data_IF_025514466701
#
_entry.id   IF_025514466701
#
_cell.length_a   1.000
_cell.length_b   1.000
_cell.length_c   1.000
_cell.angle_alpha   90.00
_cell.angle_beta   90.00
_cell.angle_gamma   90.00
#
_symmetry.space_group_name_H-M   'P 1'
#
loop_
_entity.id
_entity.type
_entity.pdbx_description
1 polymer ?
#
# COMPACT_ATOMS: atom_id res chain seq x y z
N UNK A 1 12.52 10.59 -21.81
CA UNK A 1 11.57 9.60 -21.17
C UNK A 1 11.71 8.08 -21.17
N UNK A 2 11.99 7.28 -20.00
CA UNK A 2 12.16 5.67 -20.24
C UNK A 2 11.29 4.98 -21.08
N UNK A 3 11.18 4.35 -22.08
CA UNK A 3 10.14 3.43 -23.04
C UNK A 3 9.78 2.59 -21.85
N UNK A 4 9.24 2.23 -21.77
CA UNK A 4 8.63 1.46 -20.93
C UNK A 4 7.42 0.28 -21.83
N UNK A 5 7.46 -0.75 -22.08
CA UNK A 5 6.59 -1.52 -22.57
C UNK A 5 4.70 -1.75 -22.27
N UNK A 6 4.13 -2.05 -22.95
CA UNK A 6 2.47 -1.90 -22.53
C UNK A 6 2.67 -3.14 -22.04
N UNK A 7 2.03 -3.31 -20.72
CA UNK A 7 1.65 -4.42 -19.86
C UNK A 7 0.41 -5.17 -20.22
N UNK A 8 0.31 -6.31 -19.81
CA UNK A 8 -0.36 -7.31 -20.24
C UNK A 8 -1.54 -7.49 -18.87
N UNK A 9 -2.29 -7.29 -18.70
CA UNK A 9 -3.35 -7.49 -18.09
C UNK A 9 -3.15 -9.30 -17.24
N UNK A 10 -3.27 -9.32 -15.87
CA UNK A 10 -3.33 -10.42 -15.04
C UNK A 10 -4.73 -10.98 -15.33
N UNK A 11 -5.24 -12.01 -15.98
CA UNK A 11 -6.12 -12.82 -15.60
C UNK A 11 -6.92 -13.00 -14.05
N UNK A 12 -8.32 -13.31 -13.79
CA UNK A 12 -8.60 -13.56 -12.27
C UNK A 12 -7.66 -14.35 -12.15
N UNK A 13 -7.67 -15.55 -12.67
CA UNK A 13 -7.02 -16.86 -12.66
C UNK A 13 -5.21 -16.86 -12.07
N UNK A 14 -5.15 -15.59 -12.60
CA UNK A 14 -3.73 -15.71 -12.25
C UNK A 14 -3.54 -14.76 -11.20
N UNK A 15 -4.80 -14.06 -10.14
CA UNK A 15 -4.21 -13.65 -9.11
C UNK A 15 -4.11 -14.32 -7.82
N UNK A 16 -4.23 -15.65 -7.60
CA UNK A 16 -4.23 -16.40 -6.39
C UNK A 16 -2.49 -16.96 -6.47
N UNK A 17 -2.51 -17.01 -7.61
CA UNK A 17 -0.51 -17.84 -7.91
C UNK A 17 0.03 -16.38 -7.34
N UNK A 18 -0.76 -15.24 -7.78
CA UNK A 18 0.52 -13.72 -7.22
C UNK A 18 0.56 -14.14 -5.72
N UNK A 19 -0.63 -14.10 -5.04
CA UNK A 19 -0.88 -14.07 -3.54
C UNK A 19 -0.39 -14.90 -3.04
N UNK A 20 -0.16 -16.36 -3.36
CA UNK A 20 1.10 -17.29 -2.64
C UNK A 20 2.18 -17.29 -3.27
N UNK A 21 2.62 -16.31 -4.00
CA UNK A 21 4.01 -16.04 -4.39
C UNK A 21 4.58 -15.29 -3.14
N UNK A 22 3.23 -14.34 -3.06
CA UNK A 22 3.68 -12.68 -2.06
C UNK A 22 4.03 -13.93 -0.58
N UNK A 23 3.08 -14.66 -0.64
CA UNK A 23 3.03 -15.32 0.77
C UNK A 23 4.40 -16.54 0.81
N UNK A 24 5.13 -17.02 0.11
CA UNK A 24 5.90 -17.53 -0.12
C UNK A 24 7.07 -16.61 -0.06
N UNK A 25 7.49 -15.95 -0.62
CA UNK A 25 8.76 -14.86 -0.22
C UNK A 25 8.35 -14.34 1.29
N UNK A 26 7.54 -14.07 2.03
CA UNK A 26 7.13 -14.05 3.47
C UNK A 26 7.97 -14.89 4.10
N UNK A 27 7.88 -16.33 3.89
CA UNK A 27 8.07 -17.45 4.68
C UNK A 27 9.31 -17.45 3.88
N UNK A 28 10.18 -17.31 3.34
CA UNK A 28 11.47 -17.54 2.66
C UNK A 28 11.97 -16.31 3.36
N UNK A 29 11.80 -15.13 3.50
CA UNK A 29 12.27 -14.01 4.69
C UNK A 29 12.50 -14.15 6.07
N UNK A 30 11.33 -15.06 6.33
CA UNK A 30 11.70 -15.81 7.86
C UNK A 30 12.66 -16.75 8.03
N UNK A 31 12.66 -17.73 6.87
CA UNK A 31 13.46 -18.97 6.79
C UNK A 31 15.33 -17.80 6.68
N UNK A 32 15.05 -16.96 6.12
CA UNK A 32 16.42 -16.07 5.80
C UNK A 32 17.05 -15.41 7.17
N UNK A 33 16.08 -15.04 8.36
CA UNK A 33 16.80 -14.40 9.47
C UNK A 33 15.98 -12.84 9.51
N UNK A 34 15.22 -12.99 8.51
CA UNK A 34 14.50 -11.08 8.83
C UNK A 34 13.38 -11.32 9.70
N UNK A 35 13.30 -10.52 10.78
CA UNK A 35 12.10 -10.10 11.71
C UNK A 35 10.90 -9.99 11.47
N UNK A 36 10.11 -9.17 9.66
CA UNK A 36 9.26 -9.42 9.49
C UNK A 36 9.45 -8.63 7.91
N UNK A 37 8.05 -8.63 7.51
CA UNK A 37 8.45 -8.19 6.24
C UNK A 37 7.28 -6.96 6.22
N UNK A 38 7.60 -6.07 5.22
CA UNK A 38 6.89 -4.89 4.79
C UNK A 38 6.39 -5.22 3.28
N UNK A 39 5.02 -5.40 2.91
CA UNK A 39 4.31 -5.54 1.63
C UNK A 39 3.88 -4.20 0.78
N UNK A 40 4.89 -3.87 -0.19
CA UNK A 40 4.76 -2.90 -0.54
C UNK A 40 3.46 -2.10 -1.56
N UNK A 41 2.50 -1.92 -0.86
CA UNK A 41 1.13 -1.10 -1.51
C UNK A 41 1.67 0.31 -1.71
N UNK A 42 2.32 0.82 -2.29
CA UNK A 42 2.64 2.00 -2.80
C UNK A 42 3.57 2.76 -4.39
N UNK A 43 3.74 3.66 -4.71
CA UNK A 43 4.58 4.06 -5.41
C UNK A 43 4.58 3.42 -7.07
N UNK A 44 2.80 3.52 -7.28
CA UNK A 44 2.83 2.96 -8.54
C UNK A 44 2.67 1.63 -8.81
N UNK A 45 3.76 0.91 -8.16
CA UNK A 45 4.06 -0.36 -8.06
C UNK A 45 2.53 -1.78 -8.25
N UNK A 46 2.53 -3.16 -8.53
CA UNK A 46 1.47 -3.73 -8.77
C UNK A 46 0.42 -3.52 -7.87
N UNK A 47 0.31 -3.59 -6.43
CA UNK A 47 -0.56 -3.45 -5.86
C UNK A 47 -1.28 -2.32 -5.78
N UNK A 48 -0.62 -0.99 -5.58
CA UNK A 48 -1.34 0.56 -5.76
C UNK A 48 -2.20 0.17 -6.81
N UNK A 49 -1.43 -0.73 -8.42
CA UNK A 49 -2.14 -0.40 -9.72
C UNK A 49 -3.82 -0.67 -9.66
N UNK A 50 -3.67 -2.19 -8.94
CA UNK A 50 -4.89 -2.22 -8.83
C UNK A 50 -5.94 -1.57 -7.77
N UNK A 51 -5.31 -0.92 -6.38
CA UNK A 51 -5.69 -0.22 -5.65
C UNK A 51 -6.29 1.47 -6.04
N UNK A 52 -5.91 1.94 -7.27
CA UNK A 52 -6.00 2.66 -7.89
C UNK A 52 -7.09 2.97 -8.95
N UNK A 53 -7.87 3.66 -9.29
CA UNK A 53 -9.14 3.93 -10.48
C UNK A 53 -8.52 4.58 -11.32
N UNK A 54 -7.33 5.38 -11.76
CA UNK A 54 -6.67 6.04 -12.91
C UNK A 54 -5.62 4.78 -13.99
N UNK A 55 -5.35 3.78 -12.76
CA UNK A 55 -4.75 2.25 -13.52
C UNK A 55 -5.93 0.87 -13.03
N UNK A 56 -6.26 0.88 -12.31
CA UNK A 56 -7.62 -0.07 -12.71
C UNK A 56 -8.98 0.40 -13.02
N UNK A 57 -8.62 -0.43 -14.77
CA UNK A 57 -9.59 -0.42 -14.85
C UNK A 57 -10.37 -1.76 -15.88
N UNK A 58 -10.18 -2.63 -14.83
CA UNK A 58 -10.67 -3.60 -14.16
C UNK A 58 -12.43 -4.01 -13.92
N UNK A 59 -12.97 -5.08 -14.71
CA UNK A 59 -14.75 -4.95 -14.55
C UNK A 59 -15.13 -6.19 -14.12
N UNK A 60 -13.93 -6.93 -13.32
CA UNK A 60 -14.17 -8.28 -12.34
C UNK A 60 -14.02 -7.64 -11.27
N UNK A 61 -14.19 -8.79 -9.94
CA UNK A 61 -14.41 -8.82 -8.37
C UNK A 61 -12.91 -8.20 -8.07
N UNK A 62 -11.69 -7.19 -9.10
CA UNK A 62 -10.66 -6.56 -8.30
C UNK A 62 -10.61 -5.41 -9.09
N UNK A 63 -11.94 -5.24 -9.47
CA UNK A 63 -11.95 -3.81 -10.01
C UNK A 63 -13.00 -2.89 -9.82
N UNK A 64 -13.12 -1.93 -10.29
CA UNK A 64 -14.65 -0.86 -10.27
C UNK A 64 -14.93 0.01 -9.04
N UNK A 65 -15.53 -0.80 -8.16
CA UNK A 65 -15.75 -0.31 -6.48
C UNK A 65 -14.48 -0.44 -5.76
N UNK A 66 -14.51 0.48 -5.02
CA UNK A 66 -13.32 0.79 -3.61
C UNK A 66 -12.79 -0.31 -3.46
N UNK A 67 -14.32 -1.39 -2.47
CA UNK A 67 -13.57 -2.69 -2.19
C UNK A 67 -13.01 -3.60 -3.01
N UNK A 68 -13.43 -3.51 -4.53
CA UNK A 68 -13.31 -4.57 -5.22
C UNK A 68 -11.16 -4.37 -5.75
N UNK A 69 -10.85 -2.76 -5.87
CA UNK A 69 -9.85 -2.42 -6.26
C UNK A 69 -8.78 -2.71 -4.57
N UNK A 70 -9.59 -3.20 -3.63
CA UNK A 70 -8.46 -2.94 -2.62
C UNK A 70 -8.23 -4.71 -2.02
N UNK A 71 -8.97 -5.75 -2.67
CA UNK A 71 -9.68 -6.80 -2.62
C UNK A 71 -8.24 -7.30 -2.74
N UNK A 72 -7.34 -7.57 -3.63
CA UNK A 72 -5.96 -8.17 -4.07
C UNK A 72 -5.66 -7.99 -3.09
N UNK A 73 -5.01 -6.26 -2.87
CA UNK A 73 -4.06 -5.93 -1.57
C UNK A 73 -3.97 -6.35 -0.19
N UNK A 74 -5.63 -7.09 0.15
CA UNK A 74 -5.85 -7.25 1.40
C UNK A 74 -5.85 -8.67 1.36
N UNK A 75 -6.33 -9.50 0.18
CA UNK A 75 -5.83 -11.24 0.01
C UNK A 75 -4.07 -11.41 0.37
N UNK A 76 -3.65 -10.22 -0.26
CA UNK A 76 -2.08 -10.67 -0.04
C UNK A 76 -1.78 -10.53 1.58
N UNK A 77 -2.26 -9.94 1.96
CA UNK A 77 -2.01 -9.14 3.60
C UNK A 77 -2.61 -10.43 4.33
N UNK A 78 -3.84 -10.83 4.15
CA UNK A 78 -4.20 -11.89 4.85
C UNK A 78 -3.34 -13.26 4.70
N UNK A 79 -2.76 -14.14 3.44
CA UNK A 79 -1.82 -14.71 2.97
C UNK A 79 -0.85 -14.42 3.96
N UNK A 80 0.29 -13.18 4.20
CA UNK A 80 1.11 -13.27 4.56
C UNK A 80 1.46 -13.20 5.92
N UNK A 81 -0.27 -12.27 6.67
CA UNK A 81 -0.27 -12.37 8.23
C UNK A 81 -0.69 -13.84 8.42
N UNK A 82 -1.11 -14.68 8.20
CA UNK A 82 -1.40 -16.28 8.14
C UNK A 82 -0.09 -17.20 8.40
N UNK A 83 0.68 -16.78 7.61
CA UNK A 83 1.81 -17.61 6.81
C UNK A 83 3.26 -17.04 8.26
N UNK A 84 3.74 -16.11 8.81
CA UNK A 84 4.21 -15.35 9.20
C UNK A 84 3.91 -14.71 10.46
N UNK A 85 2.57 -14.43 10.79
CA UNK A 85 2.29 -13.85 12.02
C UNK A 85 2.16 -12.26 11.88
N UNK A 86 1.13 -11.55 12.08
CA UNK A 86 0.92 -10.42 12.04
C UNK A 86 1.45 -9.80 12.86
N UNK A 87 2.06 -9.67 13.90
CA UNK A 87 2.65 -9.33 14.30
C UNK A 87 4.24 -9.33 13.82
N UNK A 88 4.56 -9.50 12.43
CA UNK A 88 5.60 -9.23 11.97
C UNK A 88 5.37 -8.72 10.13
N UNK A 89 4.38 -8.32 9.82
CA UNK A 89 4.07 -7.76 8.90
C UNK A 89 3.40 -6.49 9.14
N UNK A 90 4.25 -5.50 8.33
CA UNK A 90 3.67 -4.66 7.96
C UNK A 90 3.14 -4.52 6.66
N UNK A 91 2.45 -2.83 6.31
CA UNK A 91 2.14 -2.73 5.15
C UNK A 91 2.68 -1.01 4.47
N UNK A 92 3.19 -0.85 3.15
CA UNK A 92 3.71 0.51 2.95
C UNK A 92 2.38 1.16 2.16
N UNK A 93 1.86 2.38 1.95
CA UNK A 93 0.94 3.25 1.21
C UNK A 93 1.33 4.67 0.78
N UNK A 94 0.77 4.87 -0.25
CA UNK A 94 0.75 6.31 -1.12
C UNK A 94 -0.51 6.46 -1.52
N UNK A 95 -1.16 6.59 -0.86
CA UNK A 95 -2.87 6.97 -1.78
C UNK A 95 -2.64 8.00 -2.04
N UNK A 96 -2.16 9.39 -1.94
CA UNK A 96 -2.21 10.66 -2.16
C UNK A 96 -1.09 10.55 -3.51
N UNK A 97 0.14 9.94 -3.87
CA UNK A 97 0.67 9.95 -5.01
C UNK A 97 0.59 9.82 -6.17
N UNK A 98 0.59 10.77 -7.12
CA UNK A 98 0.32 10.25 -8.59
C UNK A 98 1.22 9.58 -9.19
N UNK A 99 2.60 8.98 -8.79
CA UNK A 99 3.61 8.08 -9.34
C UNK A 99 3.43 7.50 -10.46
N UNK A 100 3.99 7.40 -11.62
CA UNK A 100 3.79 6.82 -12.37
C UNK A 100 2.44 6.52 -13.03
N UNK A 101 1.72 7.22 -13.44
CA UNK A 101 0.61 7.58 -13.51
C UNK A 101 -0.49 6.85 -12.81
N UNK A 102 -0.38 6.36 -11.76
CA UNK A 102 -0.64 5.61 -11.02
C UNK A 102 -1.42 6.86 -9.90
N UNK A 103 -2.14 7.29 -10.14
CA UNK A 103 -3.57 8.18 -9.37
C UNK A 103 -5.06 7.53 -8.64
N UNK A 104 -5.71 8.48 -8.12
CA UNK A 104 -6.85 8.00 -7.58
C UNK A 104 -7.65 9.09 -7.81
N UNK A 105 -9.05 9.08 -7.97
CA UNK A 105 -10.10 10.25 -8.01
C UNK A 105 -10.47 10.42 -6.54
N UNK A 106 -10.42 9.79 -5.80
CA UNK A 106 -10.82 9.65 -4.26
C UNK A 106 -9.52 9.55 -3.64
N UNK A 107 -8.37 9.89 -3.43
CA UNK A 107 -7.47 9.23 -2.43
C UNK A 107 -7.32 9.20 -0.73
N UNK A 108 -8.27 10.07 -0.25
CA UNK A 108 -8.40 10.29 0.97
C UNK A 108 -9.43 9.03 1.50
N UNK A 109 -10.78 8.83 0.94
CA UNK A 109 -11.72 7.38 0.61
C UNK A 109 -10.79 6.16 0.38
N UNK A 110 -10.00 6.34 -0.49
CA UNK A 110 -8.79 5.05 -0.51
C UNK A 110 -7.99 4.80 0.79
N UNK A 111 -7.29 5.87 1.15
CA UNK A 111 -6.57 5.77 2.93
C UNK A 111 -7.09 5.03 3.35
N UNK A 112 -8.32 5.78 3.98
CA UNK A 112 -9.23 5.84 5.24
C UNK A 112 -9.46 4.10 4.94
N UNK A 113 -10.53 3.81 3.57
CA UNK A 113 -10.50 2.26 3.51
C UNK A 113 -9.91 1.18 3.35
N UNK A 114 -8.08 1.31 3.29
CA UNK A 114 -7.17 0.51 4.01
C UNK A 114 -6.57 0.67 5.18
N UNK A 115 -6.58 1.69 5.66
CA UNK A 115 -6.11 1.61 7.57
C UNK A 115 -7.20 0.64 8.14
N UNK A 116 -8.64 1.51 7.47
CA UNK A 116 -9.73 0.45 8.70
C UNK A 116 -10.09 -1.39 8.14
N UNK A 117 -9.82 -1.26 6.88
CA UNK A 117 -9.51 -3.18 6.68
C UNK A 117 -8.45 -3.54 7.19
N UNK A 118 -7.44 -2.98 7.07
CA UNK A 118 -5.68 -3.11 7.80
C UNK A 118 -6.45 -3.68 9.93
N UNK A 119 -6.68 -2.91 10.24
CA UNK A 119 -6.81 -3.43 11.49
C UNK A 119 -7.45 -5.03 11.60
N UNK A 120 -8.54 -5.35 10.69
CA UNK A 120 -9.11 -6.75 11.10
C UNK A 120 -8.07 -7.61 11.23
N UNK A 121 -6.84 -7.47 10.24
CA UNK A 121 -5.53 -8.39 10.46
C UNK A 121 -4.64 -8.24 11.53
N UNK A 122 -4.53 -7.52 11.60
CA UNK A 122 -3.92 -6.89 13.13
C UNK A 122 -2.11 -6.25 12.93
N UNK A 123 -2.10 -5.98 11.56
CA UNK A 123 -0.69 -6.10 11.16
C UNK A 123 0.06 -4.61 12.47
N UNK A 124 1.25 -5.38 12.14
CA UNK A 124 1.85 -4.60 13.33
C UNK A 124 2.17 -2.90 12.62
N UNK A 125 2.41 -2.66 11.66
CA UNK A 125 2.44 -1.26 10.93
C UNK A 125 1.64 -0.94 9.65
N UNK A 126 1.31 0.78 9.51
CA UNK A 126 1.29 0.90 8.44
C UNK A 126 1.80 2.35 8.46
N UNK A 127 2.82 2.03 7.16
CA UNK A 127 3.79 3.35 6.69
C UNK A 127 3.55 4.07 5.66
N UNK A 128 2.98 5.21 5.92
CA UNK A 128 2.03 5.88 4.92
C UNK A 128 3.66 6.93 4.24
N UNK A 129 3.31 7.37 3.34
CA UNK A 129 4.51 8.03 2.44
C UNK A 129 3.20 9.34 2.22
N UNK A 130 3.76 10.65 3.03
CA UNK A 130 3.48 12.34 2.83
C UNK A 130 2.93 12.24 2.07
N UNK A 131 1.50 12.86 1.72
CA UNK A 131 1.09 13.89 0.33
C UNK A 131 2.27 15.39 0.32
N UNK A 132 2.94 15.34 0.75
CA UNK A 132 3.60 16.40 0.21
C UNK A 132 4.75 15.94 -0.50
N UNK A 133 4.82 15.01 -1.03
CA UNK A 133 6.00 14.60 -1.68
C UNK A 133 5.28 13.82 -2.93
N UNK A 134 5.55 15.02 -4.00
CA UNK A 134 5.64 15.16 -5.29
C UNK A 134 6.01 14.14 -6.30
N UNK A 135 7.89 14.13 -5.72
CA UNK A 135 8.48 13.25 -6.37
C UNK A 135 9.75 12.87 -5.33
N UNK A 136 10.67 12.38 -5.47
CA UNK A 136 11.59 11.85 -4.44
C UNK A 136 12.19 13.23 -3.74
N UNK A 137 12.76 13.99 -4.80
CA UNK A 137 13.22 15.00 -4.10
C UNK A 137 12.40 16.45 -3.89
N UNK A 138 10.84 16.86 -4.28
CA UNK A 138 10.34 18.15 -4.10
C UNK A 138 9.36 18.17 -3.43
N UNK A 139 9.21 18.89 -1.89
CA UNK A 139 8.40 19.11 -1.15
C UNK A 139 7.24 19.93 -2.08
N UNK A 140 5.89 19.98 -1.90
CA UNK A 140 4.59 20.69 -2.83
C UNK A 140 3.69 20.64 -1.63
N UNK A 141 3.59 22.45 -1.25
CA UNK A 141 2.54 22.45 -0.38
C UNK A 141 0.90 21.89 -0.75
N UNK A 142 0.84 21.16 0.04
CA UNK A 142 -0.69 20.11 -0.27
C UNK A 142 -1.49 19.54 1.34
N UNK A 143 -3.15 20.27 0.50
CA UNK A 143 -4.34 20.18 1.48
C UNK A 143 -4.49 19.03 2.14
N UNK A 144 -3.87 18.09 1.90
CA UNK A 144 -4.32 16.84 2.56
C UNK A 144 -3.44 15.88 3.68
N UNK A 145 -4.34 15.47 4.15
CA UNK A 145 -3.33 15.24 5.17
C UNK A 145 -3.16 13.82 6.29
N UNK A 146 -2.63 12.95 6.47
CA UNK A 146 -2.19 11.54 7.12
C UNK A 146 -2.80 11.29 8.30
N UNK A 147 -3.73 12.67 8.74
CA UNK A 147 -4.65 12.86 10.09
C UNK A 147 -5.42 11.56 10.24
N UNK A 148 -6.58 11.79 9.82
CA UNK A 148 -7.60 10.71 9.33
C UNK A 148 -6.79 9.90 9.58
N UNK A 149 -5.83 8.62 8.44
CA UNK A 149 -5.45 7.61 9.04
C UNK A 149 -5.00 7.28 9.50
N UNK A 150 -4.23 8.08 10.70
CA UNK A 150 -3.69 7.70 11.47
C UNK A 150 -4.52 7.22 13.05
N UNK A 151 -5.18 8.15 12.50
CA UNK A 151 -7.22 7.95 14.14
C UNK A 151 -7.54 6.51 13.52
N UNK A 152 -7.60 6.35 12.19
CA UNK A 152 -8.23 5.19 12.07
C UNK A 152 -7.97 3.96 12.29
N UNK A 153 -6.13 3.96 12.25
CA UNK A 153 -5.33 2.61 12.29
C UNK A 153 -5.11 2.75 13.85
N UNK A 154 -5.14 1.42 13.98
CA UNK A 154 -5.23 1.13 15.42
C UNK A 154 -3.76 0.43 15.91
N UNK A 155 -2.73 0.26 15.09
CA UNK A 155 -1.56 -0.01 15.54
C UNK A 155 -0.61 0.67 15.01
N UNK A 156 1.06 0.26 14.81
CA UNK A 156 2.21 1.55 14.72
C UNK A 156 1.51 2.29 13.19
N UNK A 157 1.93 3.42 13.27
CA UNK A 157 1.86 4.28 12.13
C UNK A 157 2.65 4.96 11.71
N UNK A 158 3.76 4.44 10.82
CA UNK A 158 5.30 5.57 10.40
C UNK A 158 4.75 6.26 9.17
N UNK A 159 5.49 7.48 9.43
CA UNK A 159 5.46 8.34 8.08
C UNK A 159 6.90 8.34 7.54
N UNK A 160 6.94 8.86 6.60
CA UNK A 160 7.97 8.89 5.73
C UNK A 160 7.64 10.03 4.58
N UNK A 161 8.51 11.23 3.70
CA UNK A 161 8.64 11.73 3.04
C UNK A 161 8.99 13.75 3.80
N UNK A 162 9.94 14.23 3.41
CA UNK A 162 10.67 15.29 3.04
C UNK A 162 10.42 15.84 4.66
N UNK A 163 11.09 14.79 5.59
CA UNK A 163 11.40 14.85 7.11
C UNK A 163 12.31 15.23 7.41
N UNK A 164 12.89 16.80 8.03
CA UNK A 164 14.05 16.22 8.84
C UNK A 164 14.00 15.94 10.03
N UNK A 165 15.20 16.39 10.71
CA UNK A 165 15.18 16.25 12.10
C UNK A 165 14.77 16.26 13.21
N UNK A 166 13.83 17.70 12.94
CA UNK A 166 13.13 19.09 13.94
C UNK A 166 11.23 18.17 13.43
N UNK A 167 11.10 18.08 12.09
CA UNK A 167 10.07 17.81 11.77
C UNK A 167 9.56 16.18 12.11
N UNK A 168 10.75 15.36 12.09
CA UNK A 168 10.32 13.95 12.72
C UNK A 168 10.31 13.70 14.24
N UNK A 169 10.83 15.21 15.18
CA UNK A 169 10.80 15.01 16.55
C UNK A 169 9.33 15.73 17.18
N UNK A 170 8.95 16.46 15.78
CA UNK A 170 7.61 17.15 16.11
C UNK A 170 6.28 16.24 15.56
N UNK A 171 6.66 14.83 15.28
CA UNK A 171 5.64 13.73 14.79
C UNK A 171 4.99 12.65 15.43
N UNK A 172 6.20 12.80 16.63
CA UNK A 172 5.90 11.98 17.69
C UNK A 172 5.20 12.21 18.93
#
# INVERSE_FOLDING_TARGET
MSQFTQPRRLTTEEIPNIVNDFRLAARNAIEAGFDGVEIHGAHGYLLEQFMKDKANDRTDEYGGSLENRCRFTLEIVEAVTNEIGAERVGIKLSPFSDFGDCGDSNPQALGLYMVDALNKYGVLYCHMVEPRMENIDEKTECFHSLVPMRKAFNGTFMVTGGYGRQDGINAI
#
